data_IF_733191876363
#
_entry.id   IF_733191876363
#
_cell.length_a   1.000
_cell.length_b   1.000
_cell.length_c   1.000
_cell.angle_alpha   90.00
_cell.angle_beta   90.00
_cell.angle_gamma   90.00
#
_symmetry.space_group_name_H-M   'P 1'
#
loop_
_entity.id
_entity.type
_entity.pdbx_description
1 polymer ?
#
# COMPACT_ATOMS: atom_id res chain seq x y z
N UNK A 1 -21.06 -9.91 31.51
CA UNK A 1 -21.05 -10.05 30.16
C UNK A 1 -20.39 -10.16 29.46
N UNK A 2 -20.60 -10.89 28.15
CA UNK A 2 -20.55 -11.64 27.25
C UNK A 2 -20.10 -10.57 26.04
N UNK A 3 -18.87 -10.64 26.10
CA UNK A 3 -18.32 -9.26 24.96
C UNK A 3 -18.42 -10.01 23.35
N UNK A 4 -19.53 -9.36 22.88
CA UNK A 4 -19.63 -9.72 21.71
C UNK A 4 -18.29 -9.20 20.55
N UNK A 5 -17.48 -9.89 20.39
CA UNK A 5 -16.92 -9.48 19.24
C UNK A 5 -17.53 -8.58 17.98
N UNK A 6 -16.75 -7.62 17.83
CA UNK A 6 -16.66 -6.66 16.52
C UNK A 6 -16.90 -7.61 15.24
N UNK A 7 -16.31 -8.24 15.46
CA UNK A 7 -16.64 -9.79 13.98
C UNK A 7 -17.53 -10.25 13.85
N UNK A 8 -18.55 -10.22 15.04
CA UNK A 8 -19.58 -11.26 15.13
C UNK A 8 -21.04 -10.26 14.96
N UNK A 9 -20.62 -8.64 14.89
CA UNK A 9 -21.58 -7.73 14.84
C UNK A 9 -21.61 -7.69 13.08
N UNK A 10 -20.13 -7.65 12.56
CA UNK A 10 -19.93 -7.22 11.28
C UNK A 10 -21.02 -8.77 10.34
N UNK A 11 -20.71 -9.78 10.83
CA UNK A 11 -21.25 -11.19 10.41
C UNK A 11 -22.95 -10.87 10.25
N UNK A 12 -23.33 -10.40 11.62
CA UNK A 12 -24.64 -10.28 11.73
C UNK A 12 -24.88 -9.25 11.00
N UNK A 13 -24.83 -8.08 10.62
CA UNK A 13 -24.73 -7.01 9.88
C UNK A 13 -25.43 -7.14 8.57
N UNK A 14 -24.00 -8.40 7.94
CA UNK A 14 -23.82 -8.95 6.38
C UNK A 14 -25.30 -9.89 6.04
N UNK A 15 -25.58 -10.58 6.94
CA UNK A 15 -26.72 -11.84 7.15
C UNK A 15 -27.64 -11.41 6.74
N UNK A 16 -28.16 -9.78 7.54
CA UNK A 16 -28.98 -9.43 7.79
C UNK A 16 -29.19 -8.88 6.72
N UNK A 17 -28.30 -8.13 6.13
CA UNK A 17 -28.52 -7.01 4.56
C UNK A 17 -28.44 -8.12 3.46
N UNK A 18 -28.35 -9.50 3.47
CA UNK A 18 -28.40 -10.20 2.69
C UNK A 18 -30.05 -10.83 2.19
N UNK A 19 -30.38 -10.97 3.73
CA UNK A 19 -31.55 -11.67 3.89
C UNK A 19 -32.99 -10.98 3.45
N UNK A 20 -32.81 -9.45 3.44
CA UNK A 20 -33.44 -8.13 2.90
C UNK A 20 -34.09 -8.14 1.31
N UNK A 21 -32.96 -8.69 0.66
CA UNK A 21 -33.11 -8.17 -1.09
C UNK A 21 -32.86 -9.27 -1.87
N UNK A 22 -32.72 -10.42 -1.26
CA UNK A 22 -32.48 -11.99 -2.33
C UNK A 22 -32.63 -12.68 -2.09
N UNK A 23 -34.15 -13.77 -2.06
CA UNK A 23 -34.65 -14.79 -1.20
C UNK A 23 -33.45 -15.85 -2.21
N UNK A 24 -31.89 -16.15 -2.31
CA UNK A 24 -31.37 -16.96 -3.00
C UNK A 24 -29.83 -17.09 -2.29
N UNK A 25 -30.04 -18.49 -1.51
CA UNK A 25 -29.09 -19.04 -0.35
C UNK A 25 -28.26 -18.95 -1.45
N UNK A 26 -27.39 -17.83 -0.77
CA UNK A 26 -26.28 -17.70 -0.47
C UNK A 26 -24.84 -18.51 0.31
N UNK A 27 -24.54 -19.55 -0.17
CA UNK A 27 -23.99 -20.48 0.99
C UNK A 27 -23.12 -19.82 1.65
N UNK A 28 -23.49 -20.39 2.84
CA UNK A 28 -22.27 -20.04 3.88
C UNK A 28 -20.87 -20.16 3.89
N UNK A 29 -20.60 -21.04 2.64
CA UNK A 29 -19.53 -20.78 2.05
C UNK A 29 -18.86 -19.54 1.31
N UNK A 30 -19.72 -19.01 0.70
CA UNK A 30 -19.16 -17.48 -0.32
C UNK A 30 -19.26 -16.63 0.75
N UNK A 31 -20.13 -16.26 1.69
CA UNK A 31 -19.43 -15.52 2.55
C UNK A 31 -18.09 -15.64 3.34
N UNK A 32 -17.97 -16.90 3.61
CA UNK A 32 -16.48 -17.40 3.97
C UNK A 32 -15.44 -17.31 2.91
N UNK A 33 -15.79 -17.02 1.97
CA UNK A 33 -14.99 -16.86 1.29
C UNK A 33 -14.73 -15.18 0.50
N UNK A 34 -15.64 -14.67 0.62
CA UNK A 34 -15.60 -12.99 0.91
C UNK A 34 -14.88 -12.33 2.29
N UNK A 35 -15.18 -13.24 3.07
CA UNK A 35 -14.32 -12.61 4.51
C UNK A 35 -12.76 -13.17 4.52
N UNK A 36 -12.61 -14.06 3.56
CA UNK A 36 -10.87 -14.78 3.12
C UNK A 36 -10.81 -13.98 2.57
N UNK A 37 -11.34 -12.96 1.29
CA UNK A 37 -10.93 -12.66 0.34
C UNK A 37 -10.30 -10.67 1.11
N UNK A 38 -10.77 -10.43 2.18
CA UNK A 38 -10.38 -9.59 2.57
C UNK A 38 -9.85 -9.39 4.25
N UNK A 39 -9.18 -11.02 4.69
CA UNK A 39 -8.41 -10.74 5.59
C UNK A 39 -7.23 -11.10 5.00
N UNK A 40 -6.47 -10.41 5.53
CA UNK A 40 -4.51 -10.39 5.25
C UNK A 40 -4.27 -11.77 5.55
N UNK A 41 -3.70 -12.63 4.26
CA UNK A 41 -2.77 -13.85 4.83
C UNK A 41 -1.81 -13.76 5.78
N UNK A 42 -1.74 -15.10 6.54
CA UNK A 42 -0.64 -14.65 7.30
C UNK A 42 0.29 -16.15 7.60
N UNK A 43 1.09 -16.54 7.39
CA UNK A 43 1.80 -17.28 7.45
C UNK A 43 3.31 -17.03 8.04
N UNK A 44 3.87 -16.61 9.42
CA UNK A 44 4.60 -16.53 9.84
C UNK A 44 6.53 -16.87 8.86
N UNK A 45 6.02 -18.51 9.06
CA UNK A 45 7.79 -19.20 8.28
C UNK A 45 7.63 -18.72 7.30
N UNK A 46 6.39 -18.80 6.06
CA UNK A 46 6.37 -18.27 4.72
C UNK A 46 7.19 -16.40 4.73
N UNK A 47 6.50 -15.56 5.86
CA UNK A 47 7.28 -13.94 6.20
C UNK A 47 8.50 -14.10 6.31
N UNK A 48 8.68 -15.16 7.07
CA UNK A 48 10.39 -15.13 7.74
C UNK A 48 11.12 -15.55 6.13
N UNK A 49 10.61 -16.45 5.63
CA UNK A 49 11.61 -16.78 4.60
C UNK A 49 12.00 -15.17 3.05
N UNK A 50 10.34 -14.80 3.15
CA UNK A 50 10.97 -13.73 2.12
C UNK A 50 11.57 -12.71 2.90
N UNK A 51 11.21 -12.42 4.06
CA UNK A 51 12.46 -11.07 4.67
C UNK A 51 13.56 -11.61 4.90
N UNK A 52 13.86 -12.88 4.97
CA UNK A 52 15.55 -13.35 5.04
C UNK A 52 15.88 -12.90 3.78
N UNK A 53 15.80 -13.20 2.73
CA UNK A 53 16.13 -12.61 1.17
C UNK A 53 16.05 -11.79 0.75
N UNK A 54 14.67 -10.52 1.24
CA UNK A 54 14.93 -9.05 1.08
C UNK A 54 16.52 -8.92 2.43
N UNK A 55 16.32 -9.43 3.28
CA UNK A 55 17.95 -8.63 3.89
C UNK A 55 19.21 -9.14 3.27
N UNK A 56 19.21 -10.50 2.82
CA UNK A 56 20.42 -11.23 1.96
C UNK A 56 20.84 -9.96 1.04
N UNK A 57 20.32 -9.31 0.33
CA UNK A 57 20.23 -8.39 -0.72
C UNK A 57 21.08 -7.06 0.09
N UNK A 58 21.33 -6.81 1.44
CA UNK A 58 22.42 -6.09 1.77
C UNK A 58 23.81 -5.97 1.13
N UNK A 59 24.23 -5.24 0.52
CA UNK A 59 25.69 -5.02 0.00
C UNK A 59 25.78 -5.45 -0.90
N UNK A 60 24.79 -6.13 -1.76
CA UNK A 60 24.47 -6.67 -3.73
C UNK A 60 25.24 -6.04 -4.39
N UNK A 61 25.29 -6.16 -5.32
CA UNK A 61 25.44 -5.61 -6.50
C UNK A 61 24.07 -5.56 -7.72
N UNK A 62 23.71 -4.85 -8.07
CA UNK A 62 22.15 -4.26 -8.41
C UNK A 62 21.69 -6.33 -9.28
N UNK A 63 22.21 -6.73 -9.79
CA UNK A 63 22.08 -8.07 -10.41
C UNK A 63 21.67 -9.05 -9.23
N UNK A 64 22.59 -9.10 -8.19
CA UNK A 64 22.04 -10.01 -7.18
C UNK A 64 20.78 -9.73 -6.25
N UNK A 65 20.71 -8.51 -5.86
CA UNK A 65 19.47 -7.80 -5.41
C UNK A 65 18.27 -8.27 -6.18
N UNK A 66 18.24 -8.02 -7.68
CA UNK A 66 17.36 -8.10 -8.99
C UNK A 66 16.80 -9.21 -8.14
N UNK A 67 17.79 -10.42 -8.16
CA UNK A 67 17.45 -11.95 -8.16
C UNK A 67 16.45 -12.45 -7.00
N UNK A 68 17.48 -11.95 -6.10
CA UNK A 68 17.06 -12.21 -4.36
C UNK A 68 15.49 -11.55 -4.25
N UNK A 69 14.88 -10.02 -4.74
CA UNK A 69 14.04 -9.75 -4.74
C UNK A 69 12.76 -10.18 -5.68
N UNK A 70 13.30 -11.05 -6.74
CA UNK A 70 12.21 -11.46 -7.58
C UNK A 70 12.15 -12.98 -7.32
N UNK A 71 13.22 -13.96 -6.32
CA UNK A 71 13.02 -14.82 -5.89
C UNK A 71 11.99 -14.79 -4.44
N UNK A 72 11.97 -13.73 -3.64
CA UNK A 72 11.37 -13.57 -2.63
C UNK A 72 9.90 -12.94 -3.17
N UNK A 73 9.79 -12.12 -3.94
CA UNK A 73 8.13 -11.93 -4.71
C UNK A 73 7.69 -13.42 -5.42
N UNK A 74 8.55 -14.48 -5.97
CA UNK A 74 7.83 -15.41 -6.69
C UNK A 74 6.93 -16.46 -5.46
N UNK A 75 7.97 -16.27 -3.81
CA UNK A 75 7.18 -16.93 -2.82
C UNK A 75 5.78 -16.58 -2.11
N UNK A 76 5.51 -15.51 -2.88
CA UNK A 76 4.12 -14.65 -2.13
C UNK A 76 3.18 -15.54 -3.20
N UNK A 77 2.03 -16.20 -2.49
CA UNK A 77 0.93 -16.63 -3.10
C UNK A 77 0.55 -16.45 -3.52
N UNK A 78 -0.30 -16.73 -4.92
CA UNK A 78 -1.44 -15.83 -5.58
C UNK A 78 -2.22 -16.13 -5.20
N UNK A 79 -4.01 -14.97 -5.16
CA UNK A 79 -3.68 -13.93 -5.68
C UNK A 79 -2.57 -12.59 -4.42
N UNK A 80 -1.54 -12.16 -4.95
CA UNK A 80 -1.15 -11.22 -4.05
C UNK A 80 -1.81 -10.41 -2.62
N UNK A 81 -2.74 -9.99 -3.39
CA UNK A 81 -3.86 -9.14 -2.53
C UNK A 81 -4.04 -9.41 -1.40
N UNK A 82 -4.12 -10.96 -1.28
CA UNK A 82 -4.35 -11.82 0.06
C UNK A 82 -3.37 -11.68 1.19
N UNK A 83 -2.29 -11.44 0.51
CA UNK A 83 -0.57 -11.44 1.44
C UNK A 83 0.06 -9.96 1.09
N UNK A 84 -1.04 -8.94 1.61
CA UNK A 84 -0.54 -7.34 1.29
C UNK A 84 0.79 -7.03 2.47
N UNK A 85 1.35 -7.48 3.58
CA UNK A 85 2.42 -7.44 3.98
C UNK A 85 3.53 -7.62 3.19
N UNK A 86 4.02 -8.84 3.35
CA UNK A 86 5.02 -9.59 1.96
C UNK A 86 4.80 -8.76 0.98
N UNK A 87 4.25 -8.65 0.08
CA UNK A 87 3.79 -7.84 -1.39
C UNK A 87 4.49 -6.60 -1.56
N UNK A 88 4.06 -5.85 -0.52
CA UNK A 88 4.56 -4.16 -0.07
C UNK A 88 5.75 -4.49 0.12
N UNK A 89 6.27 -5.46 1.14
CA UNK A 89 7.41 -5.30 1.46
C UNK A 89 8.78 -5.37 0.48
N UNK A 90 8.11 -6.47 -0.93
CA UNK A 90 9.31 -6.95 -1.76
C UNK A 90 9.22 -6.00 -2.82
N UNK A 91 7.94 -5.74 -3.01
CA UNK A 91 7.43 -4.80 -4.12
C UNK A 91 8.29 -3.70 -3.64
N UNK A 92 8.14 -2.85 -2.55
CA UNK A 92 8.81 -1.73 -2.29
C UNK A 92 10.47 -1.72 -2.65
N UNK A 93 11.02 -2.63 -2.21
CA UNK A 93 12.14 -3.13 -2.09
C UNK A 93 12.66 -3.34 -4.22
N UNK A 94 12.02 -4.06 -4.75
CA UNK A 94 11.95 -4.06 -6.08
C UNK A 94 12.37 -2.43 -6.65
N UNK A 95 10.73 -1.78 -6.20
CA UNK A 95 10.36 -0.32 -6.64
C UNK A 95 12.42 0.78 -6.76
N UNK A 96 12.77 0.53 -5.16
CA UNK A 96 13.61 1.33 -4.94
C UNK A 96 14.99 0.73 -5.56
N UNK A 97 15.06 -0.34 -5.34
CA UNK A 97 16.50 -1.03 -6.42
C UNK A 97 15.80 -0.22 -7.92
N UNK A 98 15.60 -0.42 -8.72
CA UNK A 98 14.87 -0.21 -10.28
C UNK A 98 15.34 1.34 -10.15
N UNK A 99 14.18 2.30 -9.29
CA UNK A 99 14.76 3.64 -9.15
C UNK A 99 16.02 4.55 -8.66
N UNK A 100 16.63 3.61 -8.19
CA UNK A 100 17.87 4.24 -7.54
C UNK A 100 19.03 3.94 -8.68
N UNK A 101 18.47 3.21 -9.20
CA UNK A 101 19.59 2.90 -11.06
C UNK A 101 18.84 3.38 -12.05
N UNK A 102 17.69 4.51 -12.04
CA UNK A 102 16.89 5.06 -12.77
C UNK A 102 16.50 4.26 -14.29
N UNK A 103 16.04 3.23 -13.50
CA UNK A 103 15.30 2.37 -14.59
C UNK A 103 14.13 2.14 -14.31
N UNK A 104 13.26 3.51 -14.38
CA UNK A 104 12.07 3.95 -14.46
C UNK A 104 10.91 3.65 -14.28
N UNK A 105 10.95 2.84 -16.09
CA UNK A 105 9.68 1.78 -16.37
C UNK A 105 9.44 0.72 -15.00
N UNK A 106 10.43 -0.13 -15.02
CA UNK A 106 10.58 -0.82 -14.30
C UNK A 106 9.76 -0.83 -12.80
N UNK A 107 10.72 0.38 -12.46
CA UNK A 107 10.29 1.05 -10.56
C UNK A 107 8.71 1.14 -10.70
N UNK A 108 7.99 1.43 -11.76
CA UNK A 108 6.60 2.26 -12.04
C UNK A 108 6.13 0.94 -11.82
N UNK A 109 6.20 -0.29 -12.47
CA UNK A 109 5.93 -1.47 -12.79
C UNK A 109 5.79 -2.15 -11.14
N UNK A 110 6.46 -2.30 -10.34
CA UNK A 110 6.99 -2.68 -9.27
C UNK A 110 5.98 -1.78 -8.21
N UNK A 111 5.88 -0.42 -8.28
CA UNK A 111 5.27 0.50 -7.45
C UNK A 111 3.55 0.48 -7.49
N UNK A 112 3.29 0.21 -9.04
CA UNK A 112 1.68 -0.15 -9.40
C UNK A 112 1.58 -1.50 -8.36
N UNK A 113 2.00 -2.56 -8.23
CA UNK A 113 1.84 -3.24 -7.63
C UNK A 113 1.54 -3.10 -5.80
N UNK A 114 3.08 -2.68 -5.26
CA UNK A 114 2.66 -2.24 -4.31
C UNK A 114 1.63 -0.91 -3.93
N UNK A 115 1.07 -0.56 -4.85
CA UNK A 115 0.33 0.75 -4.47
C UNK A 115 -1.61 -0.45 -5.06
N UNK A 116 -1.73 -1.40 -5.65
CA UNK A 116 -2.64 -1.78 -6.06
C UNK A 116 -2.86 -2.92 -4.17
N UNK A 117 -2.25 -3.11 -3.65
CA UNK A 117 -2.42 -3.68 -1.87
C UNK A 117 -2.27 -2.55 -1.00
N UNK A 118 -1.83 -1.68 -1.06
CA UNK A 118 -1.70 -0.43 -0.10
C UNK A 118 -3.03 0.12 0.81
N UNK A 119 -3.79 -0.22 0.46
CA UNK A 119 -5.50 0.02 0.80
C UNK A 119 -5.72 -0.92 1.97
N UNK A 120 -4.95 -2.37 1.54
CA UNK A 120 -5.51 -3.27 2.34
C UNK A 120 -4.53 -3.62 3.52
N UNK A 121 -3.38 -3.21 3.91
CA UNK A 121 -3.02 -2.74 5.16
C UNK A 121 -3.13 -1.55 6.32
N UNK A 122 -2.57 -1.55 7.68
CA UNK A 122 -3.23 -0.46 8.46
C UNK A 122 -2.81 0.45 8.36
N UNK A 123 -1.35 0.71 7.52
CA UNK A 123 -0.61 1.93 7.00
C UNK A 123 -0.25 1.77 6.03
N UNK A 124 -0.92 3.43 4.99
CA UNK A 124 -0.03 2.61 3.88
C UNK A 124 0.77 4.38 3.36
N UNK A 125 0.73 5.31 3.95
CA UNK A 125 0.59 6.86 4.26
C UNK A 125 2.22 6.34 3.22
N UNK A 126 3.34 5.62 3.39
CA UNK A 126 4.75 5.21 3.28
C UNK A 126 5.08 5.00 1.60
N UNK A 127 4.17 4.00 1.44
CA UNK A 127 3.70 3.55 -0.20
C UNK A 127 3.40 4.70 -0.81
N UNK A 128 2.30 5.45 -0.58
CA UNK A 128 1.86 6.86 -1.19
C UNK A 128 2.56 8.10 -1.44
N UNK A 129 3.34 8.22 0.01
CA UNK A 129 4.56 8.96 0.22
C UNK A 129 5.84 8.69 -1.08
N UNK A 130 6.16 7.33 -1.37
CA UNK A 130 7.15 7.13 -2.12
C UNK A 130 6.73 7.14 -3.70
N UNK A 131 5.53 7.14 -3.87
CA UNK A 131 5.00 7.13 -4.94
C UNK A 131 4.81 8.79 -5.49
N UNK A 132 4.27 9.48 -4.76
CA UNK A 132 4.47 11.32 -4.38
C UNK A 132 6.07 11.28 -4.90
N UNK A 133 7.25 10.69 -4.55
CA UNK A 133 8.13 11.22 -4.51
C UNK A 133 8.36 10.93 -6.11
N UNK A 134 8.43 9.84 -6.39
CA UNK A 134 8.43 8.99 -8.05
C UNK A 134 8.21 10.08 -8.80
N UNK A 135 6.94 10.40 -8.81
CA UNK A 135 6.28 11.16 -9.69
C UNK A 135 6.47 12.53 -9.70
N UNK A 136 7.16 13.10 -8.56
CA UNK A 136 8.02 14.71 -8.62
C UNK A 136 9.04 14.29 -9.07
N UNK A 137 9.89 13.76 -8.90
CA UNK A 137 11.09 13.54 -9.56
C UNK A 137 10.98 12.94 -11.14
N UNK A 138 9.92 12.47 -11.76
CA UNK A 138 9.57 12.66 -13.08
C UNK A 138 9.01 14.03 -13.48
N UNK A 139 8.90 15.06 -13.07
CA UNK A 139 8.12 16.07 -12.98
C UNK A 139 6.58 15.78 -13.50
N UNK A 140 6.35 14.33 -12.69
CA UNK A 140 4.86 14.85 -12.98
C UNK A 140 3.89 15.12 -11.86
N UNK A 141 4.07 16.41 -11.99
CA UNK A 141 3.40 17.01 -10.89
C UNK A 141 2.23 16.51 -10.49
N UNK A 142 1.44 16.99 -11.12
CA UNK A 142 -0.26 16.44 -10.95
C UNK A 142 -0.52 15.02 -10.23
N UNK A 143 -0.02 14.31 -10.87
CA UNK A 143 0.48 12.46 -9.78
C UNK A 143 0.91 12.83 -8.98
N UNK A 144 2.40 13.37 -8.74
CA UNK A 144 3.01 13.66 -7.10
C UNK A 144 2.20 14.42 -6.25
N UNK A 145 1.21 15.49 -6.60
CA UNK A 145 0.31 15.77 -5.75
C UNK A 145 -0.58 15.31 -5.39
N UNK A 146 -1.59 14.32 -5.97
CA UNK A 146 -2.19 12.98 -5.60
C UNK A 146 -1.57 12.55 -4.73
N UNK A 147 -1.11 11.82 -4.76
CA UNK A 147 -0.40 10.86 -4.16
C UNK A 147 0.09 11.62 -2.87
N UNK A 148 0.86 12.39 -2.46
CA UNK A 148 1.72 12.95 -1.59
C UNK A 148 -0.28 13.68 -0.82
N UNK A 149 -0.84 13.61 -0.90
CA UNK A 149 -2.22 14.40 -0.35
C UNK A 149 -2.82 13.32 0.05
N UNK A 150 -2.90 11.64 -0.71
CA UNK A 150 -3.32 10.56 0.02
C UNK A 150 -2.40 10.35 1.29
N UNK A 151 -1.00 10.39 1.11
CA UNK A 151 -0.22 9.74 1.86
C UNK A 151 -0.32 11.32 3.17
N UNK A 152 -0.53 12.42 3.17
CA UNK A 152 -1.04 13.51 3.97
C UNK A 152 -2.34 13.26 5.09
N UNK A 153 -3.12 13.12 4.26
CA UNK A 153 -4.61 12.68 4.44
C UNK A 153 -4.96 11.50 5.71
N UNK A 154 -3.51 10.72 5.38
CA UNK A 154 -3.75 9.37 5.98
C UNK A 154 -2.72 9.81 7.42
N UNK A 155 -1.56 9.97 7.15
CA UNK A 155 -0.93 10.57 8.13
C UNK A 155 -0.01 11.87 8.70
N UNK A 156 -0.88 12.76 7.90
CA UNK A 156 -0.33 13.96 8.59
C UNK A 156 1.09 13.97 7.89
N UNK A 157 1.79 15.08 8.53
CA UNK A 157 3.21 15.85 8.31
C UNK A 157 3.96 14.16 8.45
N UNK A 158 3.97 13.64 9.29
CA UNK A 158 4.46 12.21 9.85
C UNK A 158 5.81 11.46 8.47
N UNK A 159 4.69 11.36 7.33
CA UNK A 159 5.78 10.71 6.25
C UNK A 159 6.65 11.72 5.74
N UNK A 160 6.78 13.07 5.36
CA UNK A 160 7.38 13.72 4.96
C UNK A 160 8.42 14.56 5.69
N UNK A 161 8.40 13.86 6.92
CA UNK A 161 9.41 14.42 8.04
C UNK A 161 10.99 14.17 7.93
N UNK A 162 10.68 13.04 7.44
CA UNK A 162 12.10 12.11 7.33
C UNK A 162 12.60 11.88 5.60
N UNK A 163 11.89 12.81 4.98
CA UNK A 163 12.35 13.13 3.55
C UNK A 163 13.02 14.21 2.93
N UNK A 164 13.43 14.44 2.07
CA UNK A 164 13.80 16.27 1.95
C UNK A 164 12.68 17.02 1.85
N UNK A 165 12.54 17.76 2.41
CA UNK A 165 12.22 19.09 2.81
C UNK A 165 11.08 19.61 1.35
N UNK A 166 12.26 19.22 0.02
CA UNK A 166 11.49 19.64 -1.08
C UNK A 166 10.22 18.86 -1.33
N UNK A 167 9.48 17.83 -0.98
CA UNK A 167 8.32 17.17 -1.28
C UNK A 167 7.43 18.12 -0.47
N UNK A 168 7.93 18.11 0.96
CA UNK A 168 6.74 19.08 1.75
C UNK A 168 6.38 20.44 0.86
N UNK A 169 7.30 21.14 1.00
CA UNK A 169 7.40 22.36 0.19
C UNK A 169 6.54 22.31 -0.99
N UNK A 170 6.63 21.84 -1.72
CA UNK A 170 6.13 21.45 -2.70
C UNK A 170 3.93 21.37 -2.81
N UNK A 171 4.14 20.29 -1.94
CA UNK A 171 2.74 19.66 -1.79
C UNK A 171 2.24 20.97 -0.75
N UNK A 172 2.51 21.31 0.33
CA UNK A 172 1.94 22.33 0.83
C UNK A 172 1.72 23.99 -0.39
N UNK A 173 2.58 24.25 -1.12
CA UNK A 173 2.11 25.35 -1.86
C UNK A 173 1.17 25.16 -3.27
N UNK A 174 1.57 23.39 -3.53
CA UNK A 174 0.44 22.81 -4.72
C UNK A 174 -0.93 22.91 -3.75
N UNK A 175 -1.20 22.59 -2.54
CA UNK A 175 -2.26 22.88 -1.79
C UNK A 175 -3.09 23.88 -1.38
N UNK A 176 -1.98 25.22 -1.24
CA UNK A 176 -2.63 26.70 -0.91
C UNK A 176 -3.20 26.79 -2.28
N UNK A 177 -2.40 26.73 -3.77
CA UNK A 177 -2.99 26.86 -5.24
C UNK A 177 -4.30 25.99 -5.03
N UNK A 178 -4.25 25.05 -4.82
CA UNK A 178 -5.80 24.59 -5.47
C UNK A 178 -7.05 25.11 -4.22
N UNK A 179 -6.39 25.43 -3.01
CA UNK A 179 -7.47 25.49 -2.07
C UNK A 179 -7.10 27.26 -1.24
N UNK A 180 -7.32 28.32 -2.17
CA UNK A 180 -6.92 29.16 -1.84
C UNK A 180 -7.90 30.16 -0.89
N UNK A 181 -7.65 30.21 0.41
CA UNK A 181 -8.15 30.66 1.36
C UNK A 181 -8.73 31.84 1.22
N UNK A 182 -10.00 31.62 1.38
CA UNK A 182 -10.56 32.92 1.20
C UNK A 182 -10.31 34.22 1.98
N UNK A 183 -10.22 35.31 1.66
CA UNK A 183 -8.96 36.20 2.26
C UNK A 183 -10.26 36.75 2.83
N UNK A 184 -10.75 36.93 3.99
CA UNK A 184 -11.42 37.25 4.91
C UNK A 184 -10.68 38.92 4.79
N UNK A 185 -11.64 39.84 4.16
CA UNK A 185 -11.78 41.46 4.12
C UNK A 185 -11.81 41.61 5.58
N UNK A 186 -10.56 42.10 6.34
CA UNK A 186 -11.00 42.96 7.33
C UNK A 186 -11.23 44.57 7.20
#
# INVERSE_FOLDING_TARGET
MIGINQLDLDRNLIMVMIDIENLHLISFNFIEELYAMNLDAVNPELESKINDLVCETYNKPFLEQEKLLKEAFELIPKPVTQWAHPTTMVTIALFELYYKNQKYEQAKEWLSIALSVADLGPTNAGTYLLAGIFYYDLENYDEAYKYFDIAYNDAGYYPFSIEDKKYWQFYKQRKDELNPKKKTKK
#
